data_IF_423893383169
#
_entry.id   IF_423893383169
#
_cell.length_a   1.000
_cell.length_b   1.000
_cell.length_c   1.000
_cell.angle_alpha   90.00
_cell.angle_beta   90.00
_cell.angle_gamma   90.00
#
_symmetry.space_group_name_H-M   'P 1'
#
loop_
_entity.id
_entity.type
_entity.pdbx_description
1 polymer ?
#
# COMPACT_ATOMS: atom_id res chain seq x y z
N UNK A 1 76.57 -2.24 -13.16
CA UNK A 1 75.88 -1.05 -13.21
C UNK A 1 74.55 -1.20 -13.35
N UNK A 2 73.96 -0.33 -12.37
CA UNK A 2 72.58 -0.21 -11.83
C UNK A 2 71.72 0.44 -13.02
N UNK A 3 70.62 -0.19 -12.84
CA UNK A 3 69.62 0.77 -13.96
C UNK A 3 68.40 0.69 -12.86
N UNK A 4 68.36 1.53 -12.22
CA UNK A 4 66.97 2.33 -11.71
C UNK A 4 65.95 2.20 -13.04
N UNK A 5 64.80 1.86 -12.33
CA UNK A 5 63.40 2.08 -13.76
C UNK A 5 62.30 2.71 -12.37
N UNK A 6 61.58 4.06 -12.85
CA UNK A 6 60.40 4.49 -12.18
C UNK A 6 59.43 4.16 -12.54
N UNK A 7 59.45 3.55 -10.58
CA UNK A 7 57.62 2.83 -10.41
C UNK A 7 56.68 3.74 -10.12
N UNK A 8 56.63 5.16 -11.36
CA UNK A 8 55.76 6.15 -10.76
C UNK A 8 54.77 6.37 -11.80
N UNK A 9 54.67 5.74 -13.13
CA UNK A 9 53.44 5.75 -13.82
C UNK A 9 52.57 5.48 -13.89
N UNK A 10 52.56 4.22 -13.36
CA UNK A 10 50.59 2.96 -13.46
C UNK A 10 49.83 3.72 -12.22
N UNK A 11 50.45 4.40 -11.22
CA UNK A 11 49.84 4.85 -10.20
C UNK A 11 49.15 5.78 -10.70
N UNK A 12 50.06 7.26 -11.03
CA UNK A 12 49.20 8.13 -11.39
C UNK A 12 47.93 8.21 -12.44
N UNK A 13 48.25 6.82 -13.59
CA UNK A 13 47.11 6.87 -14.63
C UNK A 13 46.09 6.29 -14.36
N UNK A 14 45.95 5.13 -13.12
CA UNK A 14 45.03 4.55 -12.21
C UNK A 14 44.16 5.38 -11.39
N UNK A 15 44.81 6.19 -11.02
CA UNK A 15 44.09 7.43 -9.85
C UNK A 15 43.41 8.37 -10.68
N UNK A 16 43.92 9.09 -12.07
CA UNK A 16 42.81 9.70 -13.03
C UNK A 16 41.49 9.07 -13.69
N UNK A 17 41.99 7.73 -13.68
CA UNK A 17 40.06 6.42 -14.20
C UNK A 17 39.43 6.94 -13.25
N UNK A 18 40.19 7.15 -11.83
CA UNK A 18 39.15 6.35 -10.68
C UNK A 18 38.08 7.85 -10.64
N UNK A 19 38.74 9.27 -10.98
CA UNK A 19 38.12 10.70 -11.28
C UNK A 19 36.91 10.90 -11.73
N UNK A 20 37.10 9.80 -12.91
CA UNK A 20 36.34 10.22 -14.27
C UNK A 20 34.81 9.29 -13.97
N UNK A 21 34.70 8.76 -12.74
CA UNK A 21 33.07 7.77 -12.35
C UNK A 21 32.63 8.46 -11.26
N UNK A 22 32.98 9.08 -10.89
CA UNK A 22 31.98 9.54 -10.03
C UNK A 22 31.55 11.13 -11.20
N UNK A 23 30.65 10.73 -11.57
CA UNK A 23 29.42 11.28 -11.64
C UNK A 23 28.57 10.94 -11.33
N UNK A 24 27.56 11.64 -10.52
CA UNK A 24 26.08 11.46 -10.32
C UNK A 24 25.23 10.69 -11.33
N UNK A 25 24.84 9.64 -10.93
CA UNK A 25 23.96 8.65 -11.10
C UNK A 25 22.45 9.34 -11.24
N UNK A 26 22.25 10.19 -11.74
CA UNK A 26 20.95 10.91 -12.40
C UNK A 26 20.28 10.22 -12.93
N UNK A 27 18.90 9.93 -12.45
CA UNK A 27 18.04 9.14 -13.41
C UNK A 27 18.21 9.26 -15.11
N UNK A 28 18.36 8.26 -15.97
CA UNK A 28 18.86 8.44 -17.02
C UNK A 28 17.79 9.08 -17.97
N UNK A 29 16.54 9.44 -17.25
CA UNK A 29 15.21 10.25 -17.75
C UNK A 29 14.16 11.28 -17.25
N UNK A 30 14.17 12.16 -17.85
CA UNK A 30 13.21 13.10 -16.98
C UNK A 30 12.21 12.39 -17.74
N UNK A 31 10.48 12.69 -16.97
CA UNK A 31 9.58 12.74 -17.48
C UNK A 31 9.13 13.59 -19.13
N UNK A 32 9.81 14.36 -18.99
CA UNK A 32 9.52 15.10 -20.59
C UNK A 32 10.84 14.35 -22.05
N UNK A 33 11.83 13.30 -21.38
CA UNK A 33 12.08 12.51 -22.12
C UNK A 33 11.64 11.12 -22.48
N UNK A 34 10.31 10.87 -21.54
CA UNK A 34 9.58 9.81 -22.07
C UNK A 34 8.32 10.31 -22.57
N UNK A 35 7.92 11.67 -22.33
CA UNK A 35 6.69 12.20 -23.25
C UNK A 35 6.66 12.04 -24.47
N UNK A 36 7.89 12.63 -25.09
CA UNK A 36 8.16 12.29 -26.80
C UNK A 36 8.33 10.96 -27.26
N UNK A 37 8.28 9.43 -26.53
CA UNK A 37 8.00 8.56 -26.47
C UNK A 37 6.98 7.70 -26.31
N UNK A 38 6.47 8.04 -25.01
CA UNK A 38 4.94 7.66 -25.02
C UNK A 38 3.84 8.72 -25.50
N UNK A 39 3.88 9.28 -26.63
CA UNK A 39 3.19 10.15 -27.69
C UNK A 39 2.70 9.63 -28.64
N UNK A 40 3.98 8.64 -29.08
CA UNK A 40 3.24 7.82 -30.65
C UNK A 40 2.24 6.54 -30.33
N UNK A 41 1.32 7.31 -30.88
CA UNK A 41 -0.04 6.11 -30.55
C UNK A 41 0.34 5.11 -31.13
N UNK A 42 0.54 3.42 -30.21
CA UNK A 42 0.83 2.39 -30.38
C UNK A 42 0.18 1.58 -31.24
N UNK A 43 -1.06 1.90 -30.53
CA UNK A 43 -2.59 0.87 -30.16
C UNK A 43 -3.22 2.17 -30.86
N UNK A 44 -4.68 1.95 -31.87
CA UNK A 44 -5.52 2.89 -31.47
C UNK A 44 -6.54 2.74 -30.23
N UNK A 45 -7.16 3.60 -29.49
CA UNK A 45 -7.98 3.09 -28.37
C UNK A 45 -8.33 2.37 -28.27
N UNK A 46 -9.31 2.27 -29.12
CA UNK A 46 -10.72 1.02 -29.45
C UNK A 46 -10.02 -0.24 -29.22
N UNK A 47 -8.81 -0.79 -30.25
CA UNK A 47 -8.33 -1.69 -30.26
C UNK A 47 -7.63 -2.61 -28.41
N UNK A 48 -6.51 -1.48 -28.23
CA UNK A 48 -6.15 -1.37 -26.80
C UNK A 48 -6.86 -2.03 -25.89
N UNK A 49 -8.62 -1.20 -25.31
CA UNK A 49 -9.61 -1.67 -24.80
C UNK A 49 -10.09 -2.92 -25.13
N UNK A 50 -9.97 -3.17 -26.34
CA UNK A 50 -10.34 -4.97 -27.23
C UNK A 50 -9.55 -5.66 -26.55
N UNK A 51 -8.42 -5.49 -26.39
CA UNK A 51 -7.66 -6.26 -26.13
C UNK A 51 -7.17 -6.76 -24.72
N UNK A 52 -7.65 -5.74 -23.92
CA UNK A 52 -7.32 -5.69 -22.88
C UNK A 52 -8.80 -6.31 -21.83
N UNK A 53 -9.82 -6.21 -22.66
CA UNK A 53 -11.18 -6.53 -22.15
C UNK A 53 -11.15 -8.06 -22.51
N UNK A 54 -10.76 -8.49 -23.60
CA UNK A 54 -10.42 -10.12 -24.20
C UNK A 54 -9.47 -10.76 -23.23
N UNK A 55 -8.31 -10.13 -22.84
CA UNK A 55 -7.42 -10.58 -21.70
C UNK A 55 -7.81 -11.01 -20.28
N UNK A 56 -8.64 -9.73 -19.73
CA UNK A 56 -9.24 -9.75 -18.64
C UNK A 56 -10.22 -10.99 -18.72
N UNK A 57 -11.22 -11.14 -19.34
CA UNK A 57 -12.42 -11.90 -19.58
C UNK A 57 -12.12 -13.37 -19.64
N UNK A 58 -10.80 -13.86 -20.25
CA UNK A 58 -10.58 -15.04 -20.49
C UNK A 58 -9.57 -15.46 -19.26
N UNK A 59 -9.71 -15.03 -18.44
CA UNK A 59 -8.78 -14.84 -16.82
C UNK A 59 -9.30 -14.83 -15.36
N UNK A 60 -10.99 -14.52 -16.26
CA UNK A 60 -11.59 -14.42 -15.21
C UNK A 60 -12.22 -15.55 -14.58
N UNK A 61 -12.08 -15.91 -13.34
CA UNK A 61 -12.54 -17.16 -12.40
C UNK A 61 -13.93 -17.57 -12.39
N UNK A 62 -14.47 -18.86 -12.90
CA UNK A 62 -15.89 -18.85 -13.00
C UNK A 62 -16.93 -18.93 -11.62
N UNK A 63 -17.52 -18.69 -11.37
CA UNK A 63 -18.44 -18.09 -10.22
C UNK A 63 -18.35 -19.35 -9.77
N UNK A 64 -18.66 -19.93 -8.03
CA UNK A 64 -18.57 -21.15 -7.55
C UNK A 64 -20.29 -21.88 -8.50
N UNK A 65 -20.26 -22.96 -8.21
CA UNK A 65 -21.08 -23.61 -8.86
C UNK A 65 -21.98 -24.23 -7.75
N UNK A 66 -21.75 -24.35 -6.54
CA UNK A 66 -22.86 -24.76 -5.41
C UNK A 66 -24.09 -24.38 -5.70
N UNK A 67 -24.92 -25.58 -5.68
CA UNK A 67 -25.88 -25.86 -5.53
C UNK A 67 -27.20 -25.93 -3.66
N UNK A 68 -26.45 -26.17 -2.69
CA UNK A 68 -27.02 -25.59 -1.50
C UNK A 68 -26.27 -25.22 -0.51
N UNK A 69 -26.93 -24.90 0.29
CA UNK A 69 -26.28 -24.27 1.53
C UNK A 69 -24.77 -24.66 2.10
N UNK A 70 -25.14 -26.30 2.53
CA UNK A 70 -23.88 -26.94 2.49
C UNK A 70 -22.60 -26.36 1.77
N UNK A 71 -22.96 -27.10 0.46
CA UNK A 71 -21.80 -26.58 -0.51
C UNK A 71 -20.98 -25.63 -0.57
N UNK A 72 -21.97 -24.35 -0.61
CA UNK A 72 -21.81 -23.03 -0.41
C UNK A 72 -20.99 -22.67 0.95
N UNK A 73 -21.58 -23.02 1.81
CA UNK A 73 -20.30 -22.70 3.02
C UNK A 73 -18.66 -23.34 2.58
N UNK A 74 -19.02 -25.09 2.40
CA UNK A 74 -17.75 -25.56 2.11
C UNK A 74 -17.01 -24.43 1.09
N UNK A 75 -17.44 -24.13 -0.06
CA UNK A 75 -16.88 -23.37 -0.54
C UNK A 75 -16.04 -22.01 -0.22
N UNK A 76 -16.95 -21.61 -0.11
CA UNK A 76 -16.39 -20.23 0.74
C UNK A 76 -15.44 -20.06 1.63
N UNK A 77 -15.33 -21.02 2.38
CA UNK A 77 -14.41 -22.08 3.44
C UNK A 77 -12.98 -21.78 3.28
N UNK A 78 -13.03 -22.92 1.53
CA UNK A 78 -12.02 -23.39 0.65
C UNK A 78 -11.69 -21.64 0.15
N UNK A 79 -12.25 -21.09 -0.21
CA UNK A 79 -12.02 -19.47 -0.90
C UNK A 79 -11.40 -18.53 -0.07
N UNK A 80 -11.96 -18.63 1.26
CA UNK A 80 -11.59 -17.83 2.26
C UNK A 80 -9.88 -18.22 2.40
N UNK A 81 -10.01 -19.46 2.97
CA UNK A 81 -8.52 -19.78 3.25
C UNK A 81 -7.01 -19.62 1.45
N UNK A 82 -8.02 -19.90 0.96
CA UNK A 82 -7.13 -19.51 -0.57
C UNK A 82 -6.39 -18.00 -0.96
N UNK A 83 -7.55 -16.87 -0.49
CA UNK A 83 -7.28 -15.93 -0.69
C UNK A 83 -6.47 -15.30 0.42
N UNK A 84 -6.75 -15.53 1.65
CA UNK A 84 -6.03 -15.69 2.90
C UNK A 84 -3.95 -15.86 2.84
N UNK A 85 -4.49 -17.10 2.98
CA UNK A 85 -3.07 -17.57 3.03
C UNK A 85 -1.75 -17.52 0.87
N UNK A 86 -2.52 -17.63 0.32
CA UNK A 86 -2.18 -17.45 -0.73
C UNK A 86 -1.71 -16.22 -1.94
N UNK A 87 -2.37 -15.39 -1.26
CA UNK A 87 -2.80 -14.14 -2.00
C UNK A 87 -2.26 -12.92 -0.88
N UNK A 88 -3.14 -12.71 0.26
CA UNK A 88 -3.13 -11.37 0.62
C UNK A 88 -1.71 -11.85 1.85
N UNK A 89 -1.58 -13.04 2.73
CA UNK A 89 -0.17 -13.58 3.43
C UNK A 89 0.92 -14.17 3.01
N UNK A 90 0.55 -13.85 1.58
CA UNK A 90 1.63 -14.13 0.79
C UNK A 90 3.23 -13.48 0.79
N UNK A 91 4.29 -14.19 1.45
CA UNK A 91 5.22 -13.60 1.58
C UNK A 91 5.37 -13.07 2.88
N UNK A 92 4.32 -12.93 4.10
CA UNK A 92 4.52 -12.40 5.15
C UNK A 92 4.95 -13.20 6.03
N UNK A 93 6.03 -12.97 7.48
CA UNK A 93 6.03 -13.77 8.34
C UNK A 93 5.12 -14.42 9.12
N UNK A 94 4.53 -15.36 9.52
CA UNK A 94 3.36 -16.17 10.41
C UNK A 94 3.65 -15.24 11.36
N UNK A 95 4.79 -14.85 12.20
CA UNK A 95 4.37 -14.44 13.49
C UNK A 95 4.20 -13.04 13.31
N UNK A 96 3.96 -12.23 11.86
CA UNK A 96 3.77 -11.08 12.14
C UNK A 96 2.19 -10.93 11.43
N UNK A 97 1.92 -12.05 11.05
CA UNK A 97 0.45 -12.06 10.47
C UNK A 97 -0.51 -12.77 11.87
N UNK A 98 0.34 -13.54 12.78
CA UNK A 98 -0.35 -13.61 14.42
C UNK A 98 -0.22 -13.07 15.16
N UNK A 99 0.69 -11.42 15.31
CA UNK A 99 0.85 -10.91 16.12
C UNK A 99 -0.37 -10.78 17.04
N UNK A 100 -0.09 -10.15 18.21
CA UNK A 100 -1.17 -10.09 18.77
C UNK A 100 -1.23 -8.20 18.77
N UNK A 101 -2.44 -8.05 18.52
CA UNK A 101 -2.36 -5.97 18.09
C UNK A 101 -1.50 -4.93 19.06
N UNK A 102 -0.61 -4.08 18.74
CA UNK A 102 0.34 -3.27 19.41
C UNK A 102 -0.44 -1.96 18.95
N UNK A 103 -1.65 -1.52 19.76
CA UNK A 103 -1.91 -0.07 20.06
C UNK A 103 -2.03 0.95 21.11
N UNK A 104 -1.84 2.12 21.18
CA UNK A 104 -1.93 3.38 21.66
C UNK A 104 -2.59 4.44 21.87
N UNK A 105 -3.42 4.85 22.86
CA UNK A 105 -4.48 5.68 22.71
C UNK A 105 -3.67 6.74 23.34
N UNK A 106 -3.79 7.79 22.06
CA UNK A 106 -3.16 9.22 22.22
C UNK A 106 -4.10 10.35 22.60
N UNK A 107 -5.25 9.75 23.40
CA UNK A 107 -6.05 10.72 23.88
C UNK A 107 -6.93 10.91 23.63
N UNK A 108 -8.37 11.90 23.99
CA UNK A 108 -9.19 11.91 23.80
C UNK A 108 -9.41 13.65 23.22
N UNK A 109 -10.23 14.51 22.13
CA UNK A 109 -10.83 15.55 21.85
C UNK A 109 -12.15 15.44 22.15
N UNK A 110 -12.44 16.81 22.83
CA UNK A 110 -13.97 16.66 23.37
C UNK A 110 -14.46 17.51 22.28
N UNK A 111 -15.30 17.48 22.00
CA UNK A 111 -16.13 18.41 20.72
C UNK A 111 -17.63 18.81 21.47
N UNK A 112 -17.75 18.69 22.56
CA UNK A 112 -19.60 18.74 23.59
C UNK A 112 -20.30 19.34 22.53
N UNK A 113 -20.25 18.35 21.35
CA UNK A 113 -21.16 18.08 20.17
C UNK A 113 -21.94 16.69 20.40
N UNK A 114 -22.14 16.34 21.40
CA UNK A 114 -22.71 14.78 21.97
C UNK A 114 -21.78 13.90 21.32
N UNK A 115 -20.56 14.15 20.85
CA UNK A 115 -19.46 13.08 20.71
C UNK A 115 -18.14 13.33 20.98
N UNK A 116 -16.95 12.02 20.83
CA UNK A 116 -15.75 12.48 21.45
C UNK A 116 -14.86 12.13 20.13
N UNK A 117 -14.02 12.26 19.88
CA UNK A 117 -12.88 11.55 18.70
C UNK A 117 -11.65 11.27 20.01
N UNK A 118 -11.41 10.14 19.90
CA UNK A 118 -10.19 9.19 20.08
C UNK A 118 -8.74 8.91 19.09
N UNK A 119 -7.86 9.18 19.32
CA UNK A 119 -6.53 9.32 18.65
C UNK A 119 -5.90 7.97 19.44
N UNK A 120 -6.34 7.22 18.17
CA UNK A 120 -5.46 5.96 18.45
C UNK A 120 -3.79 6.02 16.84
N UNK A 121 -2.79 5.05 17.93
CA UNK A 121 -1.85 4.46 16.56
C UNK A 121 -1.44 3.28 17.18
N UNK A 122 -1.69 2.10 15.98
CA UNK A 122 -1.58 0.84 15.99
C UNK A 122 -0.34 0.88 14.94
N UNK A 123 0.20 -1.00 15.73
CA UNK A 123 1.16 -0.83 14.86
C UNK A 123 0.93 -1.96 13.58
N UNK A 124 1.10 -1.72 12.32
CA UNK A 124 0.78 -2.69 11.21
C UNK A 124 1.48 -3.85 11.16
N UNK A 125 3.16 -3.38 11.21
CA UNK A 125 4.02 -4.94 10.98
C UNK A 125 5.51 -4.25 12.06
N UNK A 126 6.07 -4.97 12.51
CA UNK A 126 6.95 -4.63 13.65
C UNK A 126 8.28 -3.27 13.03
N UNK A 127 7.58 -2.25 13.96
CA UNK A 127 8.77 -0.83 13.27
C UNK A 127 7.74 0.41 12.39
N UNK A 128 6.47 -0.19 11.75
CA UNK A 128 5.50 0.27 10.78
C UNK A 128 4.29 0.62 11.64
N UNK A 129 3.93 2.19 11.98
CA UNK A 129 2.77 2.54 12.33
C UNK A 129 2.15 3.10 11.97
N UNK A 130 0.62 3.41 11.63
CA UNK A 130 -0.21 3.80 11.32
C UNK A 130 -1.27 4.21 12.78
N UNK A 131 -2.36 4.90 11.92
CA UNK A 131 -2.99 5.66 12.89
C UNK A 131 -4.58 5.92 12.47
N UNK A 132 -5.27 5.71 13.81
CA UNK A 132 -6.82 5.87 13.46
C UNK A 132 -7.36 6.85 13.89
N UNK A 133 -8.94 7.68 14.11
CA UNK A 133 -9.51 8.10 14.81
C UNK A 133 -11.37 7.24 15.00
N UNK A 134 -11.63 6.89 16.38
CA UNK A 134 -12.60 6.63 16.85
C UNK A 134 -13.38 7.60 17.19
N UNK A 135 -14.87 7.97 16.28
CA UNK A 135 -15.74 8.72 17.01
C UNK A 135 -16.42 8.11 17.85
N UNK A 136 -17.03 8.83 19.53
CA UNK A 136 -17.69 7.85 19.92
C UNK A 136 -18.84 8.74 20.90
N UNK A 137 -20.05 8.37 21.05
CA UNK A 137 -20.66 8.85 21.53
C UNK A 137 -20.33 9.32 22.81
N UNK A 138 -20.81 10.66 23.21
CA UNK A 138 -20.46 10.90 24.66
C UNK A 138 -20.83 10.31 26.01
N UNK A 139 -22.17 9.82 25.45
CA UNK A 139 -22.38 9.00 26.12
C UNK A 139 -22.78 7.62 26.03
N UNK A 140 -21.91 6.43 26.54
CA UNK A 140 -22.15 5.16 26.67
C UNK A 140 -22.78 4.18 27.51
N UNK A 141 -23.58 3.69 27.35
CA UNK A 141 -24.34 2.84 27.60
C UNK A 141 -24.04 1.38 27.54
N UNK A 142 -23.32 0.48 27.83
CA UNK A 142 -23.26 -0.80 27.53
C UNK A 142 -22.26 -1.01 26.16
N UNK A 143 -22.58 -1.96 25.70
CA UNK A 143 -21.66 -1.96 24.38
C UNK A 143 -22.90 -1.81 23.71
N UNK A 144 -21.89 -1.16 22.34
CA UNK A 144 -22.56 -0.87 21.54
C UNK A 144 -22.00 -1.28 20.09
N UNK A 145 -22.79 -1.22 19.08
CA UNK A 145 -21.80 -1.49 17.45
C UNK A 145 -21.05 -0.56 17.20
N UNK A 146 -19.71 -1.03 16.81
CA UNK A 146 -18.47 -0.51 16.25
C UNK A 146 -18.83 -0.43 14.70
N UNK A 147 -18.34 0.39 13.73
CA UNK A 147 -17.84 0.81 12.29
C UNK A 147 -16.85 0.61 11.87
N UNK A 148 -16.18 0.18 11.62
CA UNK A 148 -14.73 0.05 10.68
C UNK A 148 -15.05 1.11 9.05
N UNK A 149 -14.52 1.78 9.18
CA UNK A 149 -14.64 2.39 7.99
C UNK A 149 -13.23 2.43 7.33
N UNK A 150 -12.90 1.52 6.55
CA UNK A 150 -11.98 1.70 5.97
C UNK A 150 -12.39 2.99 4.09
N UNK A 151 -11.25 3.52 4.12
CA UNK A 151 -11.39 4.68 3.38
C UNK A 151 -10.48 4.94 1.89
N UNK A 152 -11.22 4.83 0.59
CA UNK A 152 -10.87 5.33 -0.20
C UNK A 152 -9.63 6.21 -0.30
N UNK A 153 -9.02 6.43 -1.68
CA UNK A 153 -8.22 7.41 -1.81
C UNK A 153 -8.53 8.56 -1.99
N UNK A 154 -8.48 9.90 -1.26
CA UNK A 154 -9.14 11.45 -1.61
C UNK A 154 -7.85 12.29 -1.60
N UNK A 155 -6.92 12.02 -2.02
CA UNK A 155 -5.57 13.03 -1.97
C UNK A 155 -4.86 13.41 -0.49
N UNK A 156 -4.43 14.46 -0.67
CA UNK A 156 -3.73 15.30 0.57
C UNK A 156 -4.45 15.24 1.85
N UNK A 157 -6.20 15.53 2.01
CA UNK A 157 -6.84 15.53 3.58
C UNK A 157 -7.15 14.07 3.75
N UNK A 158 -6.66 13.01 2.76
CA UNK A 158 -6.85 11.41 3.33
C UNK A 158 -7.85 11.36 4.09
N UNK A 159 -7.74 10.93 5.64
CA UNK A 159 -9.17 10.73 6.44
C UNK A 159 -9.82 12.34 6.94
N UNK A 160 -8.99 12.79 6.82
CA UNK A 160 -9.68 14.33 7.62
C UNK A 160 -10.21 15.11 6.62
N UNK A 161 -10.75 14.24 5.61
CA UNK A 161 -11.91 15.09 4.31
C UNK A 161 -13.20 15.04 4.94
N UNK A 162 -13.43 16.41 4.32
CA UNK A 162 -15.01 16.77 5.39
C UNK A 162 -15.78 15.79 5.43
N UNK A 163 -16.39 15.11 4.25
CA UNK A 163 -17.71 14.08 4.20
C UNK A 163 -17.75 12.94 4.79
N UNK A 164 -15.39 12.58 4.98
CA UNK A 164 -15.35 11.08 5.54
C UNK A 164 -15.93 11.36 7.38
N UNK A 165 -15.50 12.71 7.75
CA UNK A 165 -16.06 13.12 8.85
C UNK A 165 -17.17 13.06 9.61
N UNK A 166 -17.83 13.64 8.55
CA UNK A 166 -19.51 13.59 8.55
C UNK A 166 -20.13 12.63 8.44
N UNK A 167 -19.76 11.67 7.78
CA UNK A 167 -20.38 10.16 7.80
C UNK A 167 -19.90 9.61 9.50
N UNK A 168 -18.67 9.65 9.73
CA UNK A 168 -18.45 9.34 11.05
C UNK A 168 -19.18 9.30 12.46
N UNK A 169 -18.89 11.22 12.61
CA UNK A 169 -19.99 11.48 13.26
C UNK A 169 -21.49 11.40 13.33
N UNK A 170 -21.94 11.32 12.14
CA UNK A 170 -23.34 10.94 12.06
C UNK A 170 -23.23 9.60 12.72
N UNK A 171 -22.51 8.66 12.77
CA UNK A 171 -22.61 7.19 13.54
C UNK A 171 -22.37 6.93 14.87
N UNK A 172 -21.72 8.30 15.56
CA UNK A 172 -21.47 8.72 17.05
C UNK A 172 -22.54 8.56 17.76
#
# INVERSE_FOLDING_TARGET
MWRFRPRLDILGFVLLTFLFVSGPACGQSDPDDLGAVLGEEILAPSAALLQIKSYILNRVAPPPTATNAQQWTEEAQRLRRHLLQDVVYHGWPEEWVNSAPRFEDLGVIETGQGYRLRKLRYEIVPGFQSVAILYEPEKLGGKLPAILNVNGHVGPPGKAVEYKQKRCINFA
#
